data_IF_763587573673
#
_entry.id   IF_763587573673
#
_cell.length_a   1.000
_cell.length_b   1.000
_cell.length_c   1.000
_cell.angle_alpha   90.00
_cell.angle_beta   90.00
_cell.angle_gamma   90.00
#
_symmetry.space_group_name_H-M   'P 1'
#
loop_
_entity.id
_entity.type
_entity.pdbx_description
1 polymer ?
#
# COMPACT_ATOMS: atom_id res chain seq x y z
N UNK A 1 50.09 -17.40 -10.07
CA UNK A 1 49.11 -16.46 -10.17
C UNK A 1 47.91 -16.33 -10.99
N UNK A 2 47.01 -17.12 -11.21
CA UNK A 2 45.98 -17.54 -12.33
C UNK A 2 45.25 -16.47 -12.63
N UNK A 3 45.67 -15.69 -13.98
CA UNK A 3 44.59 -14.24 -14.29
C UNK A 3 43.08 -14.66 -14.29
N UNK A 4 42.65 -15.95 -15.14
CA UNK A 4 41.55 -16.69 -14.81
C UNK A 4 41.05 -16.52 -13.61
N UNK A 5 41.69 -16.82 -12.51
CA UNK A 5 41.13 -16.48 -11.17
C UNK A 5 40.23 -15.29 -10.86
N UNK A 6 41.02 -14.56 -11.43
CA UNK A 6 40.96 -13.08 -10.70
C UNK A 6 39.76 -12.71 -12.06
N UNK A 7 39.75 -12.70 -12.96
CA UNK A 7 38.95 -12.16 -13.35
C UNK A 7 37.52 -13.03 -13.24
N UNK A 8 37.58 -14.48 -13.02
CA UNK A 8 36.57 -15.27 -12.48
C UNK A 8 35.43 -14.13 -11.15
N UNK A 9 36.80 -14.05 -10.02
CA UNK A 9 35.92 -13.20 -8.79
C UNK A 9 35.97 -11.85 -9.10
N UNK A 10 36.07 -11.19 -10.02
CA UNK A 10 35.73 -10.08 -10.89
C UNK A 10 33.78 -10.32 -11.36
N UNK A 11 33.81 -11.26 -12.33
CA UNK A 11 32.52 -11.60 -12.44
C UNK A 11 31.65 -12.25 -10.86
N UNK A 12 31.87 -13.00 -10.75
CA UNK A 12 31.19 -13.12 -9.24
C UNK A 12 30.75 -12.02 -8.51
N UNK A 13 31.55 -10.81 -8.00
CA UNK A 13 31.03 -9.65 -7.78
C UNK A 13 30.25 -9.28 -8.17
N UNK A 14 29.99 -9.10 -9.88
CA UNK A 14 29.29 -8.37 -10.39
C UNK A 14 28.11 -8.98 -10.36
N UNK A 15 27.90 -10.73 -10.25
CA UNK A 15 26.65 -11.21 -10.48
C UNK A 15 25.75 -10.82 -9.02
N UNK A 16 26.52 -10.81 -7.52
CA UNK A 16 26.49 -10.89 -6.64
C UNK A 16 25.49 -9.22 -6.45
N UNK A 17 26.56 -8.41 -7.18
CA UNK A 17 26.02 -6.60 -6.86
C UNK A 17 24.51 -6.61 -7.80
N UNK A 18 24.56 -7.08 -9.01
CA UNK A 18 23.74 -7.45 -9.58
C UNK A 18 22.14 -8.29 -8.95
N UNK A 19 22.37 -9.26 -8.21
CA UNK A 19 21.32 -9.73 -7.39
C UNK A 19 21.08 -8.89 -6.37
N UNK A 20 22.08 -8.35 -5.69
CA UNK A 20 21.37 -7.08 -4.47
C UNK A 20 20.92 -5.78 -5.02
N UNK A 21 21.07 -5.48 -5.69
CA UNK A 21 20.56 -4.37 -6.57
C UNK A 21 18.92 -4.78 -7.12
N UNK A 22 18.91 -6.27 -7.68
CA UNK A 22 17.09 -7.13 -8.18
C UNK A 22 16.51 -7.18 -7.17
N UNK A 23 17.24 -6.89 -6.12
CA UNK A 23 16.56 -7.23 -4.71
C UNK A 23 16.03 -5.88 -3.94
N UNK A 24 16.50 -5.37 -3.79
CA UNK A 24 16.22 -3.58 -3.94
C UNK A 24 15.16 -2.76 -4.45
N UNK A 25 15.17 -3.13 -6.00
CA UNK A 25 14.00 -2.95 -6.26
C UNK A 25 13.22 -3.45 -6.49
N UNK A 26 13.09 -5.21 -6.46
CA UNK A 26 12.03 -5.50 -5.92
C UNK A 26 11.39 -5.31 -4.64
N UNK A 27 11.71 -4.84 -3.60
CA UNK A 27 11.30 -4.79 -2.33
C UNK A 27 11.11 -2.88 -1.95
N UNK A 28 10.35 -2.01 -2.84
CA UNK A 28 9.67 -0.90 -2.59
C UNK A 28 8.99 -0.41 -1.72
N UNK A 29 8.65 -1.30 -1.09
CA UNK A 29 7.68 -1.17 0.51
C UNK A 29 7.22 -2.42 1.16
N UNK A 30 7.42 -3.18 2.28
CA UNK A 30 6.59 -3.98 2.77
C UNK A 30 4.99 -3.38 2.59
N UNK A 31 4.43 -4.21 1.61
CA UNK A 31 2.71 -3.89 1.01
C UNK A 31 2.02 -4.79 2.39
N UNK A 32 1.45 -3.31 3.43
CA UNK A 32 1.06 -3.54 4.17
C UNK A 32 -0.52 -4.50 3.31
N UNK A 33 -0.73 -5.66 3.08
CA UNK A 33 -1.24 -6.26 2.56
C UNK A 33 -2.97 -5.18 3.09
N UNK A 34 -2.83 -4.32 1.63
CA UNK A 34 -4.20 -3.81 1.62
C UNK A 34 -5.65 -4.88 1.46
N UNK A 35 -6.42 -4.45 2.76
CA UNK A 35 -7.88 -5.37 3.15
C UNK A 35 -8.55 -4.37 2.23
N UNK A 36 -9.55 -5.96 1.40
CA UNK A 36 -10.60 -5.42 0.48
C UNK A 36 -11.62 -5.37 1.17
N UNK A 37 -12.35 -4.68 1.67
CA UNK A 37 -13.53 -4.30 2.86
C UNK A 37 -14.68 -3.99 2.05
N UNK A 38 -16.20 -4.40 2.10
CA UNK A 38 -17.21 -4.02 1.34
C UNK A 38 -17.76 -2.41 2.11
N UNK A 39 -18.36 -1.70 1.45
CA UNK A 39 -18.69 -0.52 1.42
C UNK A 39 -19.51 -0.15 2.62
N UNK A 40 -20.25 -1.06 3.03
CA UNK A 40 -21.13 -1.02 4.49
C UNK A 40 -20.40 -1.31 5.12
N UNK A 41 -19.20 -1.77 5.46
CA UNK A 41 -17.87 -2.08 6.55
C UNK A 41 -17.19 -0.77 6.49
N UNK A 42 -17.21 -0.15 5.47
CA UNK A 42 -16.17 1.11 5.75
C UNK A 42 -17.84 1.96 5.85
N UNK A 43 -18.90 2.06 5.86
CA UNK A 43 -19.79 3.08 6.95
C UNK A 43 -19.55 2.80 8.20
N UNK A 44 -19.37 1.35 8.88
CA UNK A 44 -19.83 0.62 10.11
C UNK A 44 -18.49 0.91 10.62
N UNK A 45 -17.22 0.93 10.26
CA UNK A 45 -15.84 1.59 10.54
C UNK A 45 -15.93 2.89 10.77
N UNK A 46 -16.26 3.89 9.80
CA UNK A 46 -16.38 5.05 10.09
C UNK A 46 -17.21 5.53 11.37
N UNK A 47 -18.16 4.80 11.00
CA UNK A 47 -18.80 5.24 12.26
C UNK A 47 -18.82 5.15 13.28
N UNK A 48 -17.71 3.88 13.89
CA UNK A 48 -17.19 3.32 15.23
C UNK A 48 -15.95 4.15 15.52
N UNK A 49 -15.86 5.08 13.99
CA UNK A 49 -14.17 5.77 14.49
C UNK A 49 -13.03 5.57 14.40
N UNK A 50 -13.00 4.33 13.36
CA UNK A 50 -11.67 3.56 13.23
C UNK A 50 -11.10 3.98 12.15
N UNK A 51 -11.74 4.53 11.01
CA UNK A 51 -10.93 5.15 10.36
C UNK A 51 -10.36 6.40 10.39
N UNK A 52 -9.18 6.72 9.94
CA UNK A 52 -8.44 8.11 9.74
C UNK A 52 -8.60 8.49 8.85
N UNK A 53 -8.72 7.58 7.51
CA UNK A 53 -8.20 8.67 6.39
C UNK A 53 -8.46 8.09 5.38
N UNK A 54 -9.03 8.78 4.16
CA UNK A 54 -9.74 8.10 2.75
C UNK A 54 -9.64 9.03 1.55
N UNK A 55 -8.84 8.25 0.91
CA UNK A 55 -9.12 8.30 -0.79
C UNK A 55 -9.95 8.20 -1.58
N UNK A 56 -10.51 9.18 -2.03
CA UNK A 56 -11.94 9.07 -3.32
C UNK A 56 -11.61 9.09 -4.53
N UNK A 57 -10.98 8.01 -5.37
CA UNK A 57 -10.99 7.80 -6.67
C UNK A 57 -11.50 7.52 -7.75
N UNK A 58 -12.38 8.14 -8.63
CA UNK A 58 -13.41 7.68 -8.72
C UNK A 58 -14.51 6.90 -7.99
N UNK A 59 -14.87 5.77 -8.45
CA UNK A 59 -15.77 4.55 -7.55
C UNK A 59 -14.75 3.68 -6.61
N UNK A 60 -13.61 3.89 -6.55
CA UNK A 60 -12.55 3.28 -5.66
C UNK A 60 -12.18 4.19 -4.95
N UNK A 61 -12.57 3.39 -3.33
CA UNK A 61 -12.26 4.30 -1.87
C UNK A 61 -11.03 3.36 -1.51
N UNK A 62 -9.73 4.26 -1.31
CA UNK A 62 -8.52 4.00 -0.46
C UNK A 62 -8.70 4.60 0.84
N UNK A 63 -8.26 3.59 2.08
CA UNK A 63 -8.02 4.27 3.52
C UNK A 63 -7.20 3.35 4.05
N UNK A 64 -6.91 4.04 5.50
CA UNK A 64 -6.33 3.87 6.46
C UNK A 64 -7.08 3.87 7.85
N UNK A 65 -7.04 2.92 8.66
CA UNK A 65 -7.51 2.36 9.81
C UNK A 65 -6.65 3.50 10.50
N UNK A 66 -7.48 3.48 12.01
CA UNK A 66 -6.71 4.10 12.94
C UNK A 66 -5.66 3.22 13.84
N UNK A 67 -5.83 2.38 13.66
CA UNK A 67 -4.11 1.16 13.23
C UNK A 67 -3.70 0.64 12.51
N UNK A 68 -3.27 1.76 11.96
CA UNK A 68 -2.48 1.83 10.53
C UNK A 68 -2.52 0.98 9.35
N UNK A 69 -3.65 0.06 9.64
CA UNK A 69 -3.92 -1.50 8.37
C UNK A 69 -4.32 -0.09 7.16
N UNK A 70 -3.95 -0.42 5.80
CA UNK A 70 -4.64 0.29 4.65
C UNK A 70 -5.82 -0.87 4.11
N UNK A 71 -6.68 -0.15 3.57
CA UNK A 71 -7.97 -0.96 3.38
C UNK A 71 -8.48 -0.60 1.72
N UNK A 72 -9.25 -1.22 0.76
CA UNK A 72 -9.67 -0.85 -0.53
C UNK A 72 -11.61 -0.80 -0.12
N UNK A 73 -11.75 -0.22 -0.67
CA UNK A 73 -13.44 -0.58 -0.80
C UNK A 73 -13.78 0.27 -2.31
N UNK A 74 -15.06 -0.30 -2.70
CA UNK A 74 -15.90 0.04 -4.36
C UNK A 74 -16.79 0.96 -3.62
N UNK A 75 -16.97 1.96 -3.66
CA UNK A 75 -18.25 3.05 -3.82
C UNK A 75 -19.21 3.37 -4.89
N UNK A 76 -20.25 2.37 -5.28
CA UNK A 76 -21.09 3.36 -6.20
C UNK A 76 -22.02 4.63 -5.52
N UNK A 77 -21.37 5.91 -7.32
CA UNK A 77 -21.24 7.07 -6.59
C UNK A 77 -22.50 7.33 -5.79
N UNK A 78 -22.22 8.05 -4.69
CA UNK A 78 -23.35 8.38 -3.24
C UNK A 78 -23.19 9.92 -3.51
N UNK A 79 -23.73 10.63 -3.61
CA UNK A 79 -23.22 12.02 -3.39
C UNK A 79 -23.28 12.26 -1.33
N UNK A 80 -23.74 11.40 -0.63
CA UNK A 80 -23.61 11.65 0.79
C UNK A 80 -22.65 11.49 1.26
N UNK A 81 -22.02 10.34 0.77
CA UNK A 81 -20.94 9.85 1.22
C UNK A 81 -19.52 10.88 1.92
N UNK A 82 -19.32 11.99 0.83
CA UNK A 82 -18.50 13.43 1.62
C UNK A 82 -18.93 13.36 2.91
N UNK A 83 -20.28 13.91 3.07
CA UNK A 83 -20.77 14.65 4.06
C UNK A 83 -20.45 13.74 5.31
N UNK A 84 -21.03 12.68 5.31
CA UNK A 84 -20.77 11.69 6.10
C UNK A 84 -19.71 11.21 6.55
N UNK A 85 -18.49 11.16 6.36
CA UNK A 85 -17.29 11.22 6.28
C UNK A 85 -16.73 12.11 7.09
N UNK A 86 -16.79 13.78 6.67
CA UNK A 86 -16.53 14.68 7.36
C UNK A 86 -17.17 14.63 8.59
N UNK A 87 -18.49 14.80 8.83
CA UNK A 87 -19.47 14.90 9.73
C UNK A 87 -19.02 13.47 10.93
N UNK A 88 -17.93 12.96 10.62
CA UNK A 88 -17.42 11.98 11.70
C UNK A 88 -16.01 11.99 11.70
N UNK A 89 -15.60 13.37 10.90
CA UNK A 89 -13.94 14.06 11.41
C UNK A 89 -13.12 12.87 10.67
N UNK A 90 -13.28 12.77 10.21
CA UNK A 90 -12.50 11.36 8.67
C UNK A 90 -11.69 12.85 7.89
N UNK A 91 -10.07 12.40 7.55
CA UNK A 91 -9.64 13.48 6.54
C UNK A 91 -9.81 12.54 5.31
N UNK A 92 -10.26 13.37 4.29
CA UNK A 92 -10.72 12.94 2.98
C UNK A 92 -9.41 13.59 1.80
#
# INVERSE_FOLDING_TARGET
MNANLRNFALWVIIVLLLLALFTLFQNPGQRTATQDISFSQLLNEVDQGRVRDVLIQGPDIHGTFTDGRPFNTYAPSDPTLVQRLYGKGVAI
#
